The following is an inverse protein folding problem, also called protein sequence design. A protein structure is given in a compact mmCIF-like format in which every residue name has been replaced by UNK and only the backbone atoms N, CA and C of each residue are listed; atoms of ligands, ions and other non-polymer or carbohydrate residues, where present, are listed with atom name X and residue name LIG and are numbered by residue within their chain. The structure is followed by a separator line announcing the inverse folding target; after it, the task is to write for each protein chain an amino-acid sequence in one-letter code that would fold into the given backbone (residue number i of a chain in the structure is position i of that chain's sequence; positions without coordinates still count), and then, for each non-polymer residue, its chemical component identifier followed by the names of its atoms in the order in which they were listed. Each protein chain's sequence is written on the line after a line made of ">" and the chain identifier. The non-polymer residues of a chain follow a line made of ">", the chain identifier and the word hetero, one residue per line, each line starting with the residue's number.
data_IF_345820706398
#
_entry.id   IF_345820706398
#
_cell.length_a   1.000
_cell.length_b   1.000
_cell.length_c   1.000
_cell.angle_alpha   90.00
_cell.angle_beta   90.00
_cell.angle_gamma   90.00
#
_symmetry.space_group_name_H-M   'P 1'
#
loop_
_entity.id
_entity.type
_entity.pdbx_description
1 polymer ?
#
# COMPACT_ATOMS: atom_id res chain seq x y z
N UNK A 1 -27.00 -39.75 6.40
CA UNK A 1 -27.11 -39.69 5.36
C UNK A 1 -27.01 -38.52 4.73
N UNK A 2 -25.79 -38.28 3.57
CA UNK A 2 -26.40 -37.27 3.10
C UNK A 2 -25.07 -37.18 1.53
N UNK A 3 -25.63 -37.68 0.59
CA UNK A 3 -24.74 -38.16 -1.13
C UNK A 3 -25.57 -37.31 -1.19
N UNK A 4 -24.95 -36.82 -2.77
CA UNK A 4 -25.70 -36.63 -3.89
C UNK A 4 -25.68 -35.12 -4.35
N UNK A 5 -24.39 -34.56 -3.90
CA UNK A 5 -24.20 -33.12 -5.07
C UNK A 5 -22.93 -33.21 -6.05
N UNK A 6 -21.73 -34.12 -5.73
CA UNK A 6 -20.70 -33.92 -6.24
C UNK A 6 -20.12 -34.31 -8.14
N UNK A 7 -21.11 -35.16 -8.05
CA UNK A 7 -21.20 -35.86 -9.53
C UNK A 7 -20.94 -35.54 -11.10
N UNK A 8 -21.75 -34.06 -10.67
CA UNK A 8 -22.31 -33.42 -11.88
C UNK A 8 -21.19 -32.66 -12.99
N UNK A 9 -20.03 -32.41 -11.64
CA UNK A 9 -18.92 -30.92 -12.50
C UNK A 9 -17.65 -31.97 -12.90
N UNK A 10 -17.56 -33.19 -12.56
CA UNK A 10 -16.40 -33.79 -13.22
C UNK A 10 -16.17 -34.38 -14.77
N UNK A 11 -17.37 -34.43 -15.23
CA UNK A 11 -17.60 -34.45 -16.64
C UNK A 11 -17.61 -34.01 -17.42
N UNK A 12 -17.08 -32.01 -17.40
CA UNK A 12 -17.34 -31.47 -18.35
C UNK A 12 -15.44 -31.26 -18.86
N UNK A 13 -14.76 -31.16 -17.97
CA UNK A 13 -12.98 -30.97 -18.29
C UNK A 13 -12.36 -32.31 -19.03
N UNK A 14 -13.28 -33.16 -19.23
CA UNK A 14 -12.02 -34.27 -19.70
C UNK A 14 -12.36 -34.46 -21.70
N UNK A 15 -13.38 -33.32 -21.89
CA UNK A 15 -14.14 -33.32 -23.72
C UNK A 15 -13.05 -31.91 -24.45
N UNK A 16 -12.05 -31.40 -23.92
CA UNK A 16 -11.50 -29.77 -24.50
C UNK A 16 -10.09 -30.56 -24.57
N UNK A 17 -9.50 -31.32 -24.80
CA UNK A 17 -8.01 -31.55 -25.74
C UNK A 17 -7.57 -32.48 -26.14
N UNK A 18 -8.48 -32.58 -27.70
CA UNK A 18 -7.29 -32.90 -28.40
C UNK A 18 -7.28 -32.24 -29.70
N UNK A 19 -6.11 -30.91 -30.36
CA UNK A 19 -6.25 -30.59 -31.26
C UNK A 19 -4.89 -29.59 -30.80
N UNK A 20 -4.16 -30.31 -30.59
CA UNK A 20 -2.72 -29.53 -31.29
C UNK A 20 -1.19 -30.71 -31.16
N UNK A 21 -1.84 -31.87 -32.08
CA UNK A 21 -0.46 -32.77 -32.42
C UNK A 21 -0.09 -32.83 -33.99
N UNK A 22 0.13 -31.95 -34.48
CA UNK A 22 0.66 -32.45 -35.85
C UNK A 22 1.90 -31.17 -36.02
N UNK A 23 3.55 -31.89 -36.70
CA UNK A 23 4.40 -31.33 -37.17
C UNK A 23 5.03 -31.78 -35.49
N UNK A 24 6.73 -32.47 -35.63
CA UNK A 24 7.29 -32.71 -36.64
C UNK A 24 7.93 -34.11 -36.64
N UNK A 25 8.47 -34.42 -37.79
CA UNK A 25 9.25 -35.38 -37.99
C UNK A 25 9.79 -35.38 -38.74
N UNK A 26 11.32 -35.49 -39.27
CA UNK A 26 12.46 -35.43 -40.12
C UNK A 26 13.44 -34.44 -40.61
N UNK A 27 14.56 -34.48 -40.01
CA UNK A 27 16.04 -33.61 -40.46
C UNK A 27 16.76 -33.39 -39.26
N UNK A 28 17.93 -33.12 -39.91
CA UNK A 28 19.35 -33.62 -38.42
C UNK A 28 19.88 -32.67 -38.10
N UNK A 29 20.53 -33.06 -36.92
CA UNK A 29 21.52 -32.41 -35.68
C UNK A 29 21.89 -30.91 -37.07
N UNK A 30 22.17 -29.94 -36.60
CA UNK A 30 22.99 -28.69 -36.71
C UNK A 30 23.34 -27.77 -35.43
N UNK A 31 24.44 -28.07 -34.88
CA UNK A 31 25.04 -27.20 -34.17
C UNK A 31 24.33 -26.08 -33.27
N UNK A 32 24.45 -26.51 -31.89
CA UNK A 32 24.85 -25.52 -30.99
C UNK A 32 26.06 -23.94 -31.41
N UNK A 33 25.10 -22.99 -32.22
CA UNK A 33 25.54 -21.80 -31.62
C UNK A 33 25.02 -20.52 -32.09
N UNK A 34 24.07 -19.96 -31.48
CA UNK A 34 23.23 -18.60 -31.63
C UNK A 34 22.11 -18.95 -31.22
N UNK A 35 22.17 -18.78 -29.90
CA UNK A 35 21.44 -17.37 -29.18
C UNK A 35 21.64 -16.47 -28.53
N UNK A 36 22.85 -16.12 -28.26
CA UNK A 36 23.22 -14.70 -28.16
C UNK A 36 22.71 -13.65 -29.04
N UNK A 37 21.64 -13.37 -28.79
CA UNK A 37 20.62 -12.30 -29.41
C UNK A 37 19.50 -12.32 -29.80
N UNK A 38 18.17 -12.44 -29.03
CA UNK A 38 16.83 -12.32 -29.02
C UNK A 38 16.59 -11.19 -27.78
N UNK A 39 17.29 -10.22 -27.36
CA UNK A 39 16.68 -8.58 -26.63
C UNK A 39 14.74 -8.82 -27.57
N UNK A 40 13.64 -9.43 -26.36
CA UNK A 40 12.27 -8.45 -26.23
C UNK A 40 12.25 -9.08 -25.31
N UNK A 41 11.32 -8.07 -24.74
CA UNK A 41 10.76 -8.13 -23.38
C UNK A 41 8.96 -8.90 -23.78
N UNK A 42 8.75 -9.43 -23.27
CA UNK A 42 7.81 -10.41 -22.53
C UNK A 42 8.01 -11.74 -21.85
N UNK A 43 7.43 -10.97 -20.70
CA UNK A 43 7.39 -12.10 -19.46
C UNK A 43 6.65 -13.04 -19.47
N UNK A 44 5.87 -13.81 -20.87
CA UNK A 44 5.04 -14.80 -21.31
C UNK A 44 6.29 -16.03 -21.58
N UNK A 45 7.66 -15.74 -22.12
CA UNK A 45 8.70 -16.71 -21.89
C UNK A 45 9.23 -17.47 -21.05
N UNK A 46 9.73 -16.46 -20.22
CA UNK A 46 10.00 -16.71 -18.83
C UNK A 46 8.89 -17.81 -17.71
N UNK A 47 7.94 -17.42 -18.21
CA UNK A 47 6.50 -18.61 -17.65
C UNK A 47 6.64 -19.74 -18.53
N UNK A 48 6.79 -19.83 -19.99
CA UNK A 48 6.66 -20.68 -20.32
C UNK A 48 7.89 -21.61 -20.00
N UNK A 49 9.45 -21.02 -19.78
CA UNK A 49 10.77 -21.90 -19.46
C UNK A 49 10.37 -22.65 -17.86
N UNK A 50 9.70 -21.61 -16.98
CA UNK A 50 9.19 -22.15 -15.41
C UNK A 50 8.10 -23.71 -16.07
N UNK A 51 7.20 -23.31 -16.62
CA UNK A 51 5.80 -24.70 -16.63
C UNK A 51 7.10 -25.88 -17.54
N UNK A 52 7.96 -25.62 -18.65
CA UNK A 52 8.60 -27.12 -18.59
C UNK A 52 9.46 -27.56 -17.84
N UNK A 53 10.16 -26.87 -16.62
CA UNK A 53 11.00 -27.35 -15.65
C UNK A 53 10.38 -27.59 -14.88
N UNK A 54 9.17 -27.86 -14.44
CA UNK A 54 7.97 -28.00 -13.45
C UNK A 54 7.11 -29.72 -13.82
N UNK A 55 7.23 -29.54 -15.17
CA UNK A 55 7.10 -31.14 -15.59
C UNK A 55 8.03 -32.19 -15.61
N UNK A 56 9.26 -31.27 -15.76
CA UNK A 56 10.17 -32.78 -15.50
C UNK A 56 10.16 -33.11 -14.03
N UNK A 57 10.12 -32.53 -13.47
CA UNK A 57 10.48 -32.59 -11.48
C UNK A 57 9.11 -33.77 -11.04
N UNK A 58 8.09 -33.17 -11.62
CA UNK A 58 6.97 -34.10 -11.14
C UNK A 58 6.99 -35.89 -11.79
N UNK A 59 7.82 -36.26 -12.71
CA UNK A 59 7.99 -37.79 -13.33
C UNK A 59 8.72 -38.13 -12.32
N UNK A 60 9.85 -37.73 -11.44
CA UNK A 60 10.87 -38.70 -11.01
C UNK A 60 10.62 -39.04 -9.24
N UNK A 61 9.26 -38.52 -8.91
CA UNK A 61 8.62 -38.46 -7.69
C UNK A 61 7.46 -39.75 -7.51
N UNK A 62 7.17 -40.02 -8.60
CA UNK A 62 5.95 -41.01 -8.80
C UNK A 62 7.07 -42.65 -8.61
N UNK A 63 7.57 -43.28 -7.93
CA UNK A 63 8.08 -44.49 -8.29
C UNK A 63 9.05 -44.60 -7.00
N UNK A 64 8.30 -45.58 -5.82
CA UNK A 64 9.10 -45.56 -4.89
C UNK A 64 8.81 -46.04 -3.24
N UNK A 65 8.31 -47.47 -2.69
CA UNK A 65 7.56 -48.52 -2.09
C UNK A 65 8.09 -48.06 -0.44
N UNK A 66 7.10 -48.70 0.11
CA UNK A 66 7.00 -48.61 1.68
C UNK A 66 7.89 -49.64 2.84
N UNK A 67 8.67 -49.06 3.83
CA UNK A 67 8.22 -49.28 5.12
C UNK A 67 8.27 -48.44 6.32
N UNK A 68 7.68 -49.03 7.15
CA UNK A 68 7.52 -48.42 8.44
C UNK A 68 8.63 -48.38 9.77
N UNK A 69 9.28 -47.37 10.47
CA UNK A 69 10.08 -47.48 11.63
C UNK A 69 9.57 -46.32 12.55
N UNK A 70 9.30 -46.36 13.67
CA UNK A 70 9.49 -45.36 14.78
C UNK A 70 10.51 -44.40 15.08
N UNK A 71 9.80 -43.54 16.05
CA UNK A 71 10.66 -42.15 16.21
C UNK A 71 12.12 -42.34 17.80
N UNK A 72 13.08 -41.56 17.51
CA UNK A 72 13.46 -40.81 18.38
C UNK A 72 13.12 -39.41 18.97
N UNK A 73 13.36 -39.90 20.30
CA UNK A 73 13.64 -38.62 20.95
C UNK A 73 14.70 -37.92 21.23
N UNK A 74 15.10 -36.16 21.40
CA UNK A 74 16.27 -36.05 21.88
C UNK A 74 16.68 -34.64 21.68
N UNK A 75 17.01 -33.57 22.51
CA UNK A 75 17.97 -32.95 22.24
C UNK A 75 18.38 -31.75 21.26
N UNK A 76 17.55 -30.66 21.51
CA UNK A 76 18.15 -29.12 21.20
C UNK A 76 20.02 -29.09 21.73
N UNK A 77 20.83 -28.33 20.42
CA UNK A 77 21.11 -26.70 20.53
C UNK A 77 21.25 -26.17 19.51
N UNK A 78 21.27 -24.78 19.53
CA UNK A 78 21.55 -23.62 18.49
C UNK A 78 22.68 -23.85 18.72
N UNK A 79 23.40 -22.56 17.89
CA UNK A 79 23.07 -22.34 16.40
C UNK A 79 24.24 -22.21 15.81
N UNK A 80 24.00 -22.02 14.39
CA UNK A 80 24.73 -21.17 13.21
C UNK A 80 24.14 -20.46 12.28
N UNK A 81 23.89 -19.27 12.29
CA UNK A 81 24.14 -18.36 11.08
C UNK A 81 23.87 -19.05 9.45
N UNK A 82 23.76 -17.99 8.35
CA UNK A 82 22.88 -17.64 7.38
C UNK A 82 21.54 -18.04 6.50
N UNK A 83 21.08 -16.94 6.03
CA UNK A 83 21.60 -16.28 5.44
C UNK A 83 20.86 -16.15 3.30
N UNK A 84 19.35 -15.88 3.36
CA UNK A 84 19.10 -15.37 2.31
C UNK A 84 17.40 -15.11 2.83
N UNK A 85 16.84 -14.46 2.55
CA UNK A 85 16.03 -13.49 2.45
C UNK A 85 15.81 -12.83 1.18
N UNK A 86 15.24 -13.74 0.12
CA UNK A 86 14.51 -13.30 -1.56
C UNK A 86 14.20 -12.14 -1.33
N UNK A 87 14.06 -10.93 -1.68
CA UNK A 87 12.95 -10.08 -2.11
C UNK A 87 12.05 -9.98 -3.11
N UNK A 88 10.97 -9.78 -3.27
CA UNK A 88 9.98 -9.47 -3.64
C UNK A 88 9.68 -8.46 -3.50
N UNK A 89 9.06 -7.75 -4.21
CA UNK A 89 8.22 -6.55 -5.07
C UNK A 89 8.11 -5.58 -3.64
N UNK A 90 8.18 -4.78 -3.14
CA UNK A 90 8.15 -3.33 -2.50
C UNK A 90 8.35 -2.29 -3.63
N UNK A 91 7.18 -1.94 -4.11
CA UNK A 91 6.96 -0.41 -4.84
C UNK A 91 7.05 0.34 -3.79
N UNK A 92 8.20 0.59 -3.36
CA UNK A 92 8.19 1.87 -2.57
C UNK A 92 8.60 3.35 -2.96
N UNK A 93 7.46 3.88 -3.21
CA UNK A 93 7.31 5.23 -3.62
C UNK A 93 8.10 6.16 -2.67
N UNK A 94 9.37 6.30 -2.67
CA UNK A 94 10.51 7.36 -1.52
C UNK A 94 9.85 8.18 -1.90
N UNK A 95 9.10 8.86 -1.35
CA UNK A 95 8.99 10.34 -1.30
C UNK A 95 10.49 10.89 -1.54
N UNK A 96 10.46 12.03 -2.46
CA UNK A 96 11.65 12.98 -1.84
C UNK A 96 12.04 14.37 -1.29
N UNK A 97 12.97 13.43 -0.34
CA UNK A 97 13.36 14.13 1.16
C UNK A 97 12.85 15.44 1.13
N UNK A 98 12.62 16.34 2.61
CA UNK A 98 12.49 17.29 3.21
C UNK A 98 13.59 18.00 2.96
N UNK A 99 13.96 19.34 2.58
CA UNK A 99 15.09 20.59 2.81
C UNK A 99 14.46 21.63 3.28
N UNK A 100 14.18 21.52 4.53
CA UNK A 100 14.31 22.84 5.74
C UNK A 100 14.97 23.92 5.37
N UNK A 101 14.54 25.22 4.56
CA UNK A 101 15.12 26.69 4.69
C UNK A 101 14.38 27.21 3.80
N UNK A 102 14.15 28.51 4.84
CA UNK A 102 14.02 29.95 4.65
C UNK A 102 13.16 30.54 3.37
N UNK A 103 11.86 31.53 3.63
CA UNK A 103 11.88 32.43 3.45
C UNK A 103 11.31 32.41 1.71
N UNK A 104 9.91 32.97 1.55
CA UNK A 104 9.83 33.59 -0.14
C UNK A 104 8.80 34.39 0.78
N UNK A 105 8.72 35.87 0.16
CA UNK A 105 7.65 36.91 0.03
C UNK A 105 6.64 36.96 -0.70
N UNK A 106 5.51 37.54 -0.36
CA UNK A 106 4.82 37.99 -1.00
C UNK A 106 4.39 38.15 -2.21
N UNK A 107 3.42 36.87 -2.98
CA UNK A 107 2.80 37.80 -4.11
C UNK A 107 1.29 37.70 -4.19
N UNK A 108 0.26 38.60 -4.22
CA UNK A 108 -1.19 37.97 -4.31
C UNK A 108 -1.64 38.28 -5.31
N UNK A 109 -1.78 37.48 -6.17
CA UNK A 109 -3.03 38.17 -7.63
C UNK A 109 -3.79 36.83 -7.51
N UNK A 110 -4.98 37.94 -7.47
CA UNK A 110 -6.31 37.46 -7.02
C UNK A 110 -6.69 36.86 -9.08
N UNK A 111 -6.94 36.07 -9.03
CA UNK A 111 -7.88 36.12 -10.71
C UNK A 111 -8.99 34.67 -10.54
N UNK A 112 -10.10 34.86 -9.96
CA UNK A 112 -11.41 34.55 -10.10
C UNK A 112 -11.75 33.67 -11.39
N UNK A 113 -11.55 32.38 -11.20
CA UNK A 113 -12.93 31.55 -12.37
C UNK A 113 -13.81 30.60 -11.50
N UNK A 114 -15.40 31.78 -11.38
CA UNK A 114 -16.54 31.42 -11.13
C UNK A 114 -16.87 29.46 -11.42
N UNK A 115 -16.38 28.92 -10.99
CA UNK A 115 -17.19 27.32 -10.41
C UNK A 115 -17.75 27.57 -8.97
N UNK A 116 -18.56 27.43 -8.46
CA UNK A 116 -19.01 27.28 -7.23
C UNK A 116 -18.37 26.12 -6.48
N UNK A 117 -17.30 26.48 -5.86
CA UNK A 117 -16.14 26.18 -5.25
C UNK A 117 -16.96 25.89 -4.09
N UNK A 118 -17.14 24.75 -3.17
CA UNK A 118 -17.99 25.10 -2.02
C UNK A 118 -16.67 25.52 -1.03
N UNK A 119 -17.58 26.62 -0.40
CA UNK A 119 -16.27 26.98 0.80
C UNK A 119 -15.89 25.79 1.61
N UNK A 120 -14.71 25.16 1.91
CA UNK A 120 -14.53 24.13 2.51
C UNK A 120 -14.31 24.54 4.04
N UNK A 121 -14.31 25.37 4.49
CA UNK A 121 -14.54 26.74 5.78
C UNK A 121 -15.40 26.58 6.36
N UNK A 122 -16.93 26.00 5.28
CA UNK A 122 -18.24 26.23 6.06
C UNK A 122 -18.79 24.58 5.76
N UNK A 123 -17.96 23.82 6.00
CA UNK A 123 -18.14 22.35 6.02
C UNK A 123 -18.25 22.07 7.57
N UNK A 124 -19.16 21.34 7.34
CA UNK A 124 -19.96 21.30 9.04
C UNK A 124 -19.70 19.60 8.92
N UNK A 125 -18.68 19.17 9.68
CA UNK A 125 -17.98 18.17 10.23
C UNK A 125 -18.75 18.30 11.71
N UNK A 126 -19.30 16.89 12.06
CA UNK A 126 -19.77 16.45 13.13
C UNK A 126 -19.63 15.23 13.35
N UNK A 127 -18.60 14.14 13.12
CA UNK A 127 -18.38 12.98 12.90
C UNK A 127 -17.43 12.45 12.12
N UNK A 128 -16.94 11.17 12.61
CA UNK A 128 -15.86 10.72 11.83
C UNK A 128 -16.48 9.78 10.79
N UNK A 129 -15.86 9.35 10.09
CA UNK A 129 -16.23 8.38 9.15
C UNK A 129 -15.83 7.12 10.06
N UNK A 130 -16.45 5.56 9.73
CA UNK A 130 -16.00 4.21 9.64
C UNK A 130 -14.26 4.04 9.08
N UNK A 131 -14.21 4.92 8.06
CA UNK A 131 -12.49 4.62 7.92
C UNK A 131 -11.49 5.37 8.58
N UNK A 132 -11.93 6.74 8.82
CA UNK A 132 -11.58 7.63 9.34
C UNK A 132 -11.09 7.01 11.17
N UNK A 133 -12.40 6.31 11.59
CA UNK A 133 -11.95 5.68 12.77
C UNK A 133 -11.09 4.27 13.04
N UNK A 134 -11.26 3.46 12.10
CA UNK A 134 -10.15 2.56 11.82
C UNK A 134 -8.69 3.49 11.91
N UNK A 135 -8.67 3.85 10.99
CA UNK A 135 -7.15 4.78 10.72
C UNK A 135 -6.36 5.45 12.42
N UNK A 136 -7.16 5.80 12.86
CA UNK A 136 -7.44 6.61 14.40
C UNK A 136 -7.60 5.28 15.33
N UNK A 137 -8.00 4.30 14.97
CA UNK A 137 -7.86 3.03 15.68
C UNK A 137 -6.60 2.22 15.83
N UNK A 138 -5.99 2.34 14.54
CA UNK A 138 -4.64 1.73 14.19
C UNK A 138 -3.62 2.59 14.50
N UNK A 139 -3.67 3.75 13.95
CA UNK A 139 -2.79 5.26 14.83
C UNK A 139 -2.28 4.91 16.45
N UNK A 140 -4.02 4.99 17.56
CA UNK A 140 -3.46 4.67 18.63
C UNK A 140 -3.54 3.12 19.17
N UNK A 141 -3.26 2.30 18.64
CA UNK A 141 -3.02 1.15 19.10
C UNK A 141 -1.43 0.93 19.10
N UNK A 142 -0.78 1.84 17.72
CA UNK A 142 0.78 1.83 17.83
C UNK A 142 1.36 2.81 18.49
N UNK A 143 0.70 3.59 19.36
CA UNK A 143 0.80 4.80 20.62
C UNK A 143 0.93 4.06 21.14
N UNK A 144 -0.40 3.19 22.04
CA UNK A 144 -0.22 2.65 23.02
C UNK A 144 0.54 1.14 23.34
N UNK A 145 0.78 0.87 22.31
CA UNK A 145 1.87 -0.31 22.23
C UNK A 145 3.40 0.40 22.81
N UNK A 146 3.27 1.88 22.62
CA UNK A 146 5.10 2.24 23.35
C UNK A 146 4.53 2.83 24.22
N UNK A 147 3.82 2.62 25.02
CA UNK A 147 3.31 3.70 26.04
C UNK A 147 3.13 4.87 25.63
N UNK A 148 2.38 5.49 24.98
CA UNK A 148 2.21 6.62 24.56
C UNK A 148 0.71 6.70 24.59
N UNK A 149 0.47 8.22 25.59
CA UNK A 149 -0.94 8.28 25.03
C UNK A 149 -1.74 8.33 23.84
N UNK A 150 -2.98 8.20 23.82
CA UNK A 150 -3.33 8.01 22.70
C UNK A 150 -4.28 9.68 21.82
N UNK A 151 -4.05 9.53 20.69
CA UNK A 151 -4.62 10.71 20.50
C UNK A 151 -5.89 11.27 20.23
N UNK A 152 -6.34 12.71 21.09
CA UNK A 152 -8.18 12.75 20.79
C UNK A 152 -8.60 13.25 19.33
N UNK A 153 -9.49 12.91 19.09
CA UNK A 153 -9.95 13.85 17.37
C UNK A 153 -10.58 14.93 17.66
N UNK A 154 -9.90 16.20 17.14
CA UNK A 154 -10.48 17.14 16.22
C UNK A 154 -11.17 17.84 15.42
N UNK A 155 -12.56 17.68 15.68
CA UNK A 155 -13.32 17.45 14.44
C UNK A 155 -13.41 18.61 13.02
N UNK A 156 -12.32 19.93 13.50
CA UNK A 156 -11.97 20.83 13.27
C UNK A 156 -10.53 20.66 12.08
N UNK A 157 -10.22 19.60 12.47
CA UNK A 157 -8.67 19.22 12.26
C UNK A 157 -9.36 18.06 10.98
N UNK A 158 -10.69 17.34 11.28
CA UNK A 158 -10.57 16.38 10.19
C UNK A 158 -11.56 16.98 8.79
N UNK A 159 -12.23 18.16 9.34
CA UNK A 159 -12.50 19.28 8.21
C UNK A 159 -10.95 19.69 7.46
N UNK A 160 -9.80 20.07 8.17
CA UNK A 160 -8.73 20.27 7.26
C UNK A 160 -8.56 19.22 6.18
N UNK A 161 -7.93 18.33 7.25
CA UNK A 161 -7.87 17.12 6.32
C UNK A 161 -8.87 16.44 5.35
N UNK A 162 -9.68 16.46 5.53
CA UNK A 162 -10.66 16.14 4.04
C UNK A 162 -10.58 16.90 3.35
N UNK A 163 -10.74 18.30 3.38
CA UNK A 163 -10.42 19.16 2.34
C UNK A 163 -9.36 19.22 1.43
N UNK A 164 -7.84 18.90 2.66
CA UNK A 164 -6.60 18.63 2.19
C UNK A 164 -6.80 17.32 1.17
N UNK A 165 -7.22 16.10 1.53
CA UNK A 165 -7.21 14.75 0.57
C UNK A 165 -8.22 14.89 -0.51
N UNK A 166 -9.28 15.71 -0.57
CA UNK A 166 -10.22 16.39 -1.57
C UNK A 166 -9.03 17.06 -2.38
N UNK A 167 -8.53 17.82 -1.71
CA UNK A 167 -7.89 18.96 -2.97
C UNK A 167 -6.65 17.94 -3.99
N UNK A 168 -6.14 17.03 -2.84
CA UNK A 168 -5.67 16.23 -3.28
C UNK A 168 -5.99 16.00 -4.89
N UNK A 169 -6.82 15.54 -4.69
CA UNK A 169 -7.65 14.40 -5.81
C UNK A 169 -7.98 15.73 -7.16
N UNK A 170 -8.86 16.99 -6.75
CA UNK A 170 -9.10 17.60 -7.47
C UNK A 170 -8.03 18.52 -8.23
N UNK A 171 -7.18 18.89 -7.51
CA UNK A 171 -5.96 19.71 -8.55
C UNK A 171 -4.77 18.95 -8.99
N UNK A 172 -5.11 17.19 -8.96
CA UNK A 172 -4.09 16.07 -9.35
C UNK A 172 -2.58 16.48 -8.95
N UNK A 173 -2.44 15.89 -7.36
CA UNK A 173 -1.19 16.33 -6.63
C UNK A 173 -1.10 15.53 -5.95
N UNK A 174 0.21 14.98 -5.01
CA UNK A 174 0.55 14.76 -4.14
C UNK A 174 1.60 15.11 -2.99
N UNK A 175 1.28 16.41 -2.33
CA UNK A 175 2.28 17.25 -1.73
C UNK A 175 1.62 17.72 -0.24
N UNK A 176 2.80 18.16 0.42
CA UNK A 176 2.31 18.74 1.65
C UNK A 176 1.68 20.15 1.12
N UNK A 177 2.34 21.26 0.13
CA UNK A 177 1.52 21.91 0.15
C UNK A 177 0.33 22.28 -1.13
N UNK A 178 -0.72 22.63 -0.76
CA UNK A 178 -1.30 22.53 -1.76
C UNK A 178 -1.40 23.51 -2.74
N UNK A 179 -1.42 23.68 -4.07
CA UNK A 179 -1.72 24.92 -4.68
C UNK A 179 -3.03 25.83 -4.95
N UNK A 180 -3.89 25.60 -4.05
CA UNK A 180 -5.04 26.21 -3.94
C UNK A 180 -5.20 26.49 -2.50
N UNK A 181 -4.84 25.86 -1.79
CA UNK A 181 -5.40 25.68 -0.26
C UNK A 181 -4.39 26.02 0.78
N UNK A 182 -3.31 26.04 0.08
CA UNK A 182 -1.74 26.40 1.08
C UNK A 182 -1.23 25.30 1.77
N UNK A 183 -0.86 26.08 2.60
CA UNK A 183 0.37 24.51 3.68
C UNK A 183 -0.64 24.26 4.67
N UNK A 184 -1.20 23.05 5.33
CA UNK A 184 -1.72 22.53 6.30
C UNK A 184 -1.75 23.63 7.28
N UNK A 185 -0.88 24.37 7.71
CA UNK A 185 -0.60 25.33 8.63
C UNK A 185 -1.68 26.63 8.23
N UNK A 186 -1.83 27.13 6.81
CA UNK A 186 -2.62 27.80 6.36
C UNK A 186 -3.93 27.29 6.41
N UNK A 187 -4.31 26.20 6.00
CA UNK A 187 -5.95 25.89 6.21
C UNK A 187 -6.05 25.44 7.82
N UNK A 188 -5.69 25.21 8.78
CA UNK A 188 -5.55 25.14 10.58
C UNK A 188 -5.80 26.62 10.40
N UNK A 189 -4.92 27.63 9.93
CA UNK A 189 -4.94 28.86 10.70
C UNK A 189 -6.51 29.58 9.99
N UNK A 190 -7.25 29.14 8.92
CA UNK A 190 -8.37 29.81 7.91
C UNK A 190 -9.67 28.87 8.99
N UNK A 191 -9.64 28.13 9.98
CA UNK A 191 -10.50 27.56 10.37
C UNK A 191 -9.98 28.56 12.28
N UNK A 192 -9.06 29.14 12.21
CA UNK A 192 -8.66 29.88 13.49
C UNK A 192 -8.55 28.35 14.60
N UNK A 193 -7.48 27.39 13.94
CA UNK A 193 -7.21 26.60 15.03
C UNK A 193 -5.88 26.69 15.43
N UNK A 194 -5.68 26.97 16.93
CA UNK A 194 -4.84 27.43 18.03
C UNK A 194 -3.79 26.05 17.96
N UNK A 195 -2.67 26.10 17.99
CA UNK A 195 -1.31 25.35 18.39
C UNK A 195 -0.24 26.03 18.36
N UNK A 196 0.62 24.85 19.37
CA UNK A 196 2.52 25.55 19.24
C UNK A 196 2.92 24.58 18.91
N UNK A 197 2.18 23.77 17.80
CA UNK A 197 3.22 22.59 17.65
C UNK A 197 2.50 21.56 16.46
N UNK A 198 2.26 21.85 15.31
CA UNK A 198 1.45 20.69 14.39
C UNK A 198 2.60 20.03 13.33
N UNK A 199 2.04 18.81 12.64
CA UNK A 199 2.73 18.32 11.66
C UNK A 199 1.50 17.61 10.95
N UNK A 200 2.37 17.15 9.65
CA UNK A 200 1.01 16.47 8.68
C UNK A 200 1.75 15.18 8.23
N UNK A 201 0.91 14.08 8.27
CA UNK A 201 1.62 12.89 7.66
C UNK A 201 0.43 13.09 5.99
N UNK A 202 0.58 12.59 4.87
CA UNK A 202 -0.30 12.03 3.41
C UNK A 202 -0.02 10.85 3.36
N UNK A 203 -0.56 10.64 2.51
CA UNK A 203 -0.40 8.83 1.94
C UNK A 203 -1.81 8.24 0.77
N UNK A 204 -0.95 7.55 -0.10
CA UNK A 204 -2.09 7.59 -1.06
C UNK A 204 -2.49 5.39 -0.82
N UNK A 205 -3.34 5.13 -1.06
CA UNK A 205 -3.49 3.51 -0.91
C UNK A 205 -4.95 3.44 -1.38
N UNK A 206 -5.34 2.09 -1.66
CA UNK A 206 -6.71 1.41 -1.87
C UNK A 206 -7.26 0.76 -0.46
N UNK A 207 -6.74 0.89 0.68
CA UNK A 207 -7.33 0.39 1.85
C UNK A 207 -6.45 1.30 3.09
N UNK A 208 -7.59 1.46 4.14
CA UNK A 208 -6.94 2.37 5.60
C UNK A 208 -5.84 1.36 6.00
N UNK A 209 -6.03 0.04 6.07
CA UNK A 209 -4.98 -0.80 6.37
C UNK A 209 -3.41 -0.70 5.78
N UNK A 210 -3.82 -0.44 4.73
CA UNK A 210 -2.26 -0.17 3.22
C UNK A 210 -1.83 1.05 3.49
N UNK A 211 -2.40 2.29 4.06
CA UNK A 211 -2.23 3.26 4.48
C UNK A 211 -1.24 3.72 5.51
N UNK A 212 -1.86 3.09 6.98
CA UNK A 212 -1.30 3.33 7.83
C UNK A 212 0.05 2.01 7.83
N UNK A 213 0.09 1.27 7.32
CA UNK A 213 0.93 0.25 7.19
C UNK A 213 2.40 0.86 6.28
N UNK A 214 2.05 1.67 5.35
CA UNK A 214 2.71 2.27 4.97
C UNK A 214 3.60 3.81 5.10
N UNK A 215 2.82 4.54 6.22
CA UNK A 215 3.01 5.42 7.13
C UNK A 215 4.08 5.23 8.10
N UNK A 216 3.60 3.84 8.66
CA UNK A 216 4.33 2.98 9.83
C UNK A 216 5.42 2.51 9.33
N UNK A 217 5.84 2.49 8.02
CA UNK A 217 6.84 1.87 7.65
C UNK A 217 8.03 3.12 7.18
N UNK A 218 7.78 4.59 6.88
CA UNK A 218 8.33 5.85 6.54
C UNK A 218 8.51 6.36 7.87
N UNK A 219 10.08 6.68 7.66
CA UNK A 219 10.52 7.41 8.99
C UNK A 219 9.54 8.68 9.73
N UNK A 220 9.49 9.14 8.82
CA UNK A 220 9.15 10.83 8.74
C UNK A 220 7.51 10.95 9.50
N UNK A 221 6.51 10.05 8.59
CA UNK A 221 5.62 9.75 8.71
C UNK A 221 5.10 9.03 10.09
N UNK A 222 6.42 7.95 10.71
CA UNK A 222 6.45 7.20 11.83
C UNK A 222 6.25 8.18 13.29
N UNK A 223 7.22 9.19 12.36
CA UNK A 223 7.38 9.97 13.62
C UNK A 223 6.50 11.00 14.46
N UNK A 224 6.06 11.19 13.54
CA UNK A 224 4.41 12.01 13.29
C UNK A 224 3.63 11.70 13.99
N UNK A 225 3.52 10.26 14.25
CA UNK A 225 2.64 9.15 15.16
C UNK A 225 3.10 9.16 15.99
N UNK A 226 3.63 8.67 16.26
CA UNK A 226 4.79 8.66 17.64
C UNK A 226 5.27 9.35 18.74
N UNK A 227 4.67 10.86 18.02
CA UNK A 227 5.50 11.89 18.57
C UNK A 227 4.66 12.07 19.72
N UNK A 228 5.40 12.09 21.12
CA UNK A 228 4.58 12.41 22.13
C UNK A 228 4.14 13.39 22.59
N UNK A 229 4.36 15.22 22.14
CA UNK A 229 3.78 16.33 21.90
C UNK A 229 2.54 16.37 21.51
N UNK A 230 2.16 15.66 20.32
CA UNK A 230 0.65 15.70 19.69
C UNK A 230 0.07 15.31 20.77
N UNK A 231 -0.94 15.29 20.97
CA UNK A 231 -2.13 15.46 22.08
C UNK A 231 -3.50 14.75 21.00
N UNK A 232 -3.50 15.64 20.22
CA UNK A 232 -4.77 15.65 19.10
C UNK A 232 -4.35 15.41 17.71
N UNK A 233 -5.68 15.09 16.58
CA UNK A 233 -5.32 14.29 15.28
C UNK A 233 -7.05 14.62 14.67
N UNK A 234 -6.89 15.02 13.20
CA UNK A 234 -7.81 15.08 12.63
C UNK A 234 -7.50 14.29 11.26
N UNK A 235 -8.53 13.17 10.66
CA UNK A 235 -8.15 12.48 9.54
C UNK A 235 -9.17 12.37 8.56
N UNK A 236 -8.72 12.48 7.17
CA UNK A 236 -9.43 12.52 6.27
C UNK A 236 -9.00 11.70 5.25
N UNK A 237 -10.17 10.98 4.76
CA UNK A 237 -9.98 10.01 4.11
C UNK A 237 -10.96 10.39 2.52
N UNK A 238 -10.67 10.30 1.80
CA UNK A 238 -11.10 10.60 0.60
C UNK A 238 -11.00 9.58 -0.66
N UNK A 239 -12.14 8.76 -0.93
CA UNK A 239 -11.96 7.95 -2.00
C UNK A 239 -11.73 8.34 -3.37
N UNK A 240 -10.87 7.86 -4.51
CA UNK A 240 -10.42 8.45 -5.58
C UNK A 240 -8.93 8.78 -5.54
N UNK A 241 -8.88 9.82 -6.45
CA UNK A 241 -7.23 9.57 -7.41
C UNK A 241 -6.44 8.66 -8.09
N UNK A 242 -5.04 8.44 -7.85
CA UNK A 242 -4.43 7.30 -8.74
C UNK A 242 -4.20 6.77 -7.61
N UNK A 243 -4.62 6.24 -6.40
CA UNK A 243 -4.09 5.46 -5.58
C UNK A 243 -5.72 4.54 -5.03
N UNK A 244 -7.03 5.22 -5.09
CA UNK A 244 -7.75 5.00 -4.77
C UNK A 244 -8.53 5.56 -3.73
N UNK A 245 -7.39 5.82 -2.76
CA UNK A 245 -8.15 6.90 -1.63
C UNK A 245 -6.56 7.23 -1.22
N UNK A 246 -7.10 8.66 -1.00
CA UNK A 246 -6.30 9.67 -0.61
C UNK A 246 -6.70 10.09 1.13
N UNK A 247 -5.32 9.95 1.85
CA UNK A 247 -5.80 9.78 3.09
C UNK A 247 -4.58 11.28 3.61
N UNK A 248 -5.17 12.16 4.57
CA UNK A 248 -4.48 13.30 5.31
C UNK A 248 -4.59 12.49 7.11
N UNK A 249 -3.62 13.54 7.76
CA UNK A 249 -3.70 13.00 9.19
C UNK A 249 -2.91 14.75 9.33
N UNK A 250 -3.94 15.46 10.06
CA UNK A 250 -3.34 16.46 10.69
C UNK A 250 -2.84 16.50 12.54
N UNK A 251 -2.17 16.86 12.36
CA UNK A 251 -1.36 16.89 14.24
C UNK A 251 -1.20 17.92 15.06
N UNK A 252 -1.68 17.80 16.19
CA UNK A 252 -1.43 19.10 17.22
C UNK A 252 -1.28 18.76 18.14
N UNK A 253 -0.43 19.77 19.14
CA UNK A 253 -0.74 19.86 20.69
C UNK A 253 -1.91 20.63 21.18
N UNK A 254 -2.51 20.63 22.27
CA UNK A 254 -3.19 21.37 23.15
C UNK A 254 -2.75 21.19 24.44
#
# INVERSE_FOLDING_TARGET
>A
MRGDKYIASLLIIVLLLPSLMVLFWTGPVYAVSGLDNLESNSSFLSVLKGLVALFILNKIIGNGDSASAEPPQEDDPTPIDNGDNNSEDNVVIEEPGDNEDSSYSDQKDNSSTDETATDWTEMEVTSMTSAEAEMLQLLNQERTQRGLEPLQVDLRLVQVARAKSQNMIDEDYFAHQSPTLGSPFDMMQALNISYDFAGENIAGAGTVARAHKHLMESPGHRENILRPRFTHVGIGIIEGGPYGMMFSQEFIDK
#
